data_IF_389745358236
#
_entry.id   IF_389745358236
#
_cell.length_a   1.000
_cell.length_b   1.000
_cell.length_c   1.000
_cell.angle_alpha   90.00
_cell.angle_beta   90.00
_cell.angle_gamma   90.00
#
_symmetry.space_group_name_H-M   'P 1'
#
loop_
_entity.id
_entity.type
_entity.pdbx_description
1 polymer ?
#
# COMPACT_ATOMS: atom_id res chain seq x y z
N UNK A 1 -22.47 -51.26 -53.26
CA UNK A 1 -21.82 -51.35 -52.00
C UNK A 1 -21.39 -49.95 -51.75
N UNK A 2 -21.91 -49.38 -51.61
CA UNK A 2 -21.81 -47.77 -51.63
C UNK A 2 -21.71 -47.12 -50.33
N UNK A 3 -20.19 -46.66 -49.79
CA UNK A 3 -19.47 -45.78 -48.70
C UNK A 3 -20.02 -45.36 -48.03
N UNK A 4 -20.41 -45.59 -46.75
CA UNK A 4 -21.37 -44.70 -45.76
C UNK A 4 -19.47 -44.15 -45.24
N UNK A 5 -19.33 -43.22 -45.96
CA UNK A 5 -18.22 -42.23 -45.45
C UNK A 5 -18.38 -40.85 -45.33
N UNK A 6 -19.77 -40.43 -45.24
CA UNK A 6 -20.51 -39.13 -44.60
C UNK A 6 -20.80 -38.94 -44.07
N UNK A 7 -20.74 -39.16 -42.60
CA UNK A 7 -21.13 -38.64 -41.15
C UNK A 7 -19.95 -38.55 -40.08
N UNK A 8 -19.03 -38.34 -39.99
CA UNK A 8 -18.37 -38.08 -38.72
C UNK A 8 -17.78 -37.12 -39.02
N UNK A 9 -17.79 -36.33 -39.67
CA UNK A 9 -16.84 -34.83 -39.77
C UNK A 9 -17.24 -33.43 -38.94
N UNK A 10 -18.99 -33.34 -38.76
CA UNK A 10 -19.66 -32.77 -38.03
C UNK A 10 -19.78 -32.66 -36.71
N UNK A 11 -19.44 -33.91 -36.24
CA UNK A 11 -19.36 -33.87 -34.32
C UNK A 11 -18.05 -33.77 -33.73
N UNK A 12 -16.81 -33.75 -34.37
CA UNK A 12 -15.76 -33.72 -34.55
C UNK A 12 -15.22 -31.99 -34.18
N UNK A 13 -16.10 -31.41 -35.11
CA UNK A 13 -16.12 -29.76 -35.42
C UNK A 13 -16.90 -29.16 -34.42
N UNK A 14 -17.95 -29.84 -33.85
CA UNK A 14 -19.21 -29.05 -32.82
C UNK A 14 -18.22 -29.14 -31.75
N UNK A 15 -17.65 -30.53 -31.17
CA UNK A 15 -17.08 -30.79 -30.18
C UNK A 15 -15.64 -29.77 -30.12
N UNK A 16 -14.94 -29.50 -31.14
CA UNK A 16 -13.54 -28.43 -31.29
C UNK A 16 -14.42 -27.32 -30.84
N UNK A 17 -15.58 -26.72 -31.40
CA UNK A 17 -15.97 -25.29 -30.99
C UNK A 17 -16.07 -25.01 -29.59
N UNK A 18 -17.10 -26.52 -28.78
CA UNK A 18 -16.86 -26.19 -27.34
C UNK A 18 -15.38 -26.35 -27.30
N UNK A 19 -14.54 -27.19 -27.17
CA UNK A 19 -13.68 -26.98 -26.13
C UNK A 19 -12.78 -25.38 -26.44
N UNK A 20 -12.89 -25.14 -27.37
CA UNK A 20 -12.46 -23.62 -28.02
C UNK A 20 -13.06 -22.84 -26.85
N UNK A 21 -14.42 -22.95 -26.99
CA UNK A 21 -14.89 -21.99 -25.91
C UNK A 21 -14.84 -22.24 -24.59
N UNK A 22 -14.55 -23.49 -23.99
CA UNK A 22 -14.61 -24.05 -22.93
C UNK A 22 -13.34 -23.21 -22.38
N UNK A 23 -11.72 -23.42 -23.54
CA UNK A 23 -10.78 -22.80 -22.76
C UNK A 23 -10.43 -21.47 -23.06
N UNK A 24 -10.80 -20.69 -24.12
CA UNK A 24 -11.11 -19.67 -23.95
C UNK A 24 -11.78 -18.88 -22.59
N UNK A 25 -12.97 -19.26 -21.91
CA UNK A 25 -13.15 -18.93 -20.72
C UNK A 25 -12.51 -19.23 -19.35
N UNK A 26 -11.81 -20.31 -19.22
CA UNK A 26 -10.67 -20.74 -18.34
C UNK A 26 -9.46 -19.92 -18.57
N UNK A 27 -9.12 -19.34 -19.78
CA UNK A 27 -8.12 -18.46 -19.91
C UNK A 27 -8.31 -16.89 -19.63
N UNK A 28 -9.86 -16.79 -19.65
CA UNK A 28 -9.91 -15.12 -19.49
C UNK A 28 -10.24 -14.98 -18.00
N UNK A 29 -10.43 -16.19 -17.27
CA UNK A 29 -10.81 -16.26 -15.88
C UNK A 29 -9.29 -16.27 -14.92
N UNK A 30 -8.68 -16.91 -15.85
CA UNK A 30 -6.46 -17.06 -15.03
C UNK A 30 -6.34 -15.76 -15.12
N UNK A 31 -6.77 -14.80 -15.88
CA UNK A 31 -6.06 -13.80 -17.12
C UNK A 31 -6.89 -12.68 -15.65
N UNK A 32 -8.14 -12.94 -15.12
CA UNK A 32 -8.53 -11.55 -14.33
C UNK A 32 -8.07 -12.34 -12.98
N UNK A 33 -7.56 -13.61 -12.36
CA UNK A 33 -7.15 -13.77 -11.29
C UNK A 33 -5.54 -13.05 -11.29
N UNK A 34 -4.94 -13.36 -12.32
CA UNK A 34 -3.73 -12.81 -12.37
C UNK A 34 -3.35 -11.21 -12.00
N UNK A 35 -4.29 -10.55 -13.12
CA UNK A 35 -4.18 -9.38 -12.68
C UNK A 35 -4.98 -9.12 -11.61
N UNK A 36 -5.83 -9.63 -10.80
CA UNK A 36 -6.06 -9.41 -9.48
C UNK A 36 -4.81 -9.28 -8.40
N UNK A 37 -3.90 -10.34 -8.46
CA UNK A 37 -2.87 -10.51 -7.62
C UNK A 37 -1.76 -9.71 -8.11
N UNK A 38 -1.85 -9.27 -8.99
CA UNK A 38 -0.56 -7.87 -9.56
C UNK A 38 -1.26 -7.02 -8.54
N UNK A 39 -2.71 -6.71 -8.56
CA UNK A 39 -3.04 -5.40 -7.80
C UNK A 39 -2.80 -5.73 -6.56
N UNK A 40 -2.94 -6.75 -5.85
CA UNK A 40 -2.59 -7.19 -4.78
C UNK A 40 -1.03 -6.74 -4.14
N UNK A 41 -0.65 -7.33 -4.99
CA UNK A 41 0.83 -7.11 -4.67
C UNK A 41 1.81 -5.65 -5.11
N UNK A 42 1.14 -4.73 -6.02
CA UNK A 42 1.35 -3.61 -6.09
C UNK A 42 0.59 -2.83 -4.80
N UNK A 43 -0.65 -2.88 -4.66
CA UNK A 43 -1.48 -2.51 -3.30
C UNK A 43 0.06 -2.63 -1.99
N UNK A 44 -0.10 -3.77 -1.62
CA UNK A 44 0.92 -4.60 -0.50
C UNK A 44 1.79 -3.60 -0.57
N UNK A 45 2.72 -3.37 -1.88
CA UNK A 45 4.40 -2.96 -1.93
C UNK A 45 3.94 -1.62 -1.72
N UNK A 46 2.92 -0.76 -2.33
CA UNK A 46 3.00 0.62 -1.91
C UNK A 46 2.34 0.98 -0.67
N UNK A 47 1.76 -0.35 0.23
CA UNK A 47 1.47 0.17 1.54
C UNK A 47 2.35 -0.05 2.65
N UNK A 48 3.78 -0.86 2.28
CA UNK A 48 4.83 -1.18 3.19
C UNK A 48 5.60 0.32 2.81
N UNK A 49 5.98 0.60 1.71
CA UNK A 49 6.40 1.99 1.60
C UNK A 49 5.84 3.29 1.99
N UNK A 50 4.48 3.42 2.54
CA UNK A 50 3.59 4.27 2.85
C UNK A 50 3.99 4.48 4.40
N UNK A 51 3.97 2.74 4.90
CA UNK A 51 5.10 3.04 6.09
C UNK A 51 5.82 3.39 6.28
N UNK A 52 7.06 2.94 5.66
CA UNK A 52 7.95 3.63 5.74
C UNK A 52 8.39 4.63 5.24
N UNK A 53 7.64 5.40 4.71
CA UNK A 53 7.40 6.90 4.56
C UNK A 53 6.61 7.39 5.71
N UNK A 54 5.77 6.93 6.24
CA UNK A 54 5.28 7.31 7.73
C UNK A 54 6.44 7.23 9.04
N UNK A 55 7.14 6.34 9.17
CA UNK A 55 7.89 6.15 10.21
C UNK A 55 9.14 7.14 10.19
N UNK A 56 9.46 7.16 8.53
CA UNK A 56 10.93 8.55 8.55
C UNK A 56 10.34 10.02 8.74
N UNK A 57 8.87 10.40 8.73
CA UNK A 57 8.11 11.70 9.18
C UNK A 57 8.15 11.18 10.66
N UNK A 58 7.83 10.69 11.34
CA UNK A 58 7.90 10.49 13.21
C UNK A 58 9.07 10.33 13.51
N UNK A 59 10.15 9.84 13.10
CA UNK A 59 11.82 10.04 13.35
C UNK A 59 12.36 11.34 12.94
N UNK A 60 11.75 12.26 12.18
CA UNK A 60 11.90 13.49 11.65
C UNK A 60 11.15 14.39 12.21
N UNK A 61 9.88 14.35 13.05
CA UNK A 61 9.25 15.20 14.29
C UNK A 61 9.89 14.56 15.38
N UNK A 62 10.26 13.50 16.00
CA UNK A 62 11.24 13.18 17.20
C UNK A 62 12.59 14.01 17.55
N UNK A 63 13.42 13.97 15.92
CA UNK A 63 14.59 14.80 16.13
C UNK A 63 14.16 16.29 16.41
N UNK A 64 12.83 16.87 15.63
CA UNK A 64 12.81 18.13 15.83
C UNK A 64 12.27 18.81 17.10
N UNK A 65 11.47 18.09 17.98
CA UNK A 65 10.89 17.98 19.32
C UNK A 65 12.45 18.06 20.41
N UNK A 66 13.64 17.01 20.09
CA UNK A 66 14.21 16.83 20.29
C UNK A 66 15.39 18.12 20.56
N UNK A 67 15.67 18.98 19.15
CA UNK A 67 16.39 19.76 19.37
C UNK A 67 14.89 21.09 19.89
N UNK A 68 14.27 21.23 19.45
CA UNK A 68 13.28 22.28 19.75
C UNK A 68 12.20 21.90 20.40
N UNK A 69 11.69 21.53 21.67
CA UNK A 69 10.84 21.10 22.31
C UNK A 69 9.84 22.19 22.29
N UNK A 70 9.67 23.08 21.66
CA UNK A 70 8.40 24.16 21.45
C UNK A 70 8.20 23.83 19.78
N UNK A 71 8.64 22.74 18.79
CA UNK A 71 8.39 22.84 17.40
C UNK A 71 6.90 22.43 17.24
N UNK A 72 6.03 22.56 16.79
CA UNK A 72 5.27 22.67 16.39
C UNK A 72 5.22 22.72 14.41
N UNK A 73 4.72 21.50 14.20
CA UNK A 73 4.64 22.11 12.28
C UNK A 73 3.11 23.13 12.01
N UNK A 74 3.44 23.29 10.82
CA UNK A 74 2.68 24.17 10.45
C UNK A 74 0.93 23.86 10.65
N UNK A 75 -0.46 25.40 10.73
CA UNK A 75 -1.47 24.86 10.55
C UNK A 75 -2.16 23.51 9.66
N UNK A 76 -2.28 22.28 9.85
CA UNK A 76 -2.46 21.47 8.59
C UNK A 76 -1.86 20.64 8.68
N UNK A 77 -0.02 20.51 9.43
CA UNK A 77 0.54 19.73 8.93
C UNK A 77 2.07 19.92 8.33
N UNK A 78 2.54 19.13 8.70
CA UNK A 78 4.05 19.23 7.57
C UNK A 78 3.97 18.36 6.93
N UNK A 79 3.89 18.93 5.34
CA UNK A 79 4.02 17.70 4.33
C UNK A 79 5.39 17.82 3.54
N UNK A 80 5.84 16.76 3.30
CA UNK A 80 7.59 16.60 2.82
C UNK A 80 7.30 15.44 1.72
N UNK A 81 7.82 15.36 0.50
CA UNK A 81 7.82 14.57 -0.59
C UNK A 81 9.07 14.02 -0.28
N UNK A 82 9.36 12.58 0.04
CA UNK A 82 10.49 12.02 -0.53
C UNK A 82 10.45 11.42 -1.59
N UNK A 83 11.91 11.63 -2.71
CA UNK A 83 12.23 11.48 -3.56
C UNK A 83 13.50 10.41 -3.71
N UNK A 84 13.49 9.27 -2.90
CA UNK A 84 14.71 8.23 -3.11
C UNK A 84 14.78 7.39 -4.32
N UNK A 85 15.75 6.39 -4.59
CA UNK A 85 15.66 5.72 -5.20
C UNK A 85 14.69 4.54 -5.11
N UNK A 86 14.69 4.15 -4.11
CA UNK A 86 13.76 3.18 -2.96
C UNK A 86 12.58 3.39 -2.47
N UNK A 87 12.25 4.84 -2.04
CA UNK A 87 11.23 5.11 -1.61
C UNK A 87 10.65 6.29 -2.80
N UNK A 88 9.47 6.87 -2.90
CA UNK A 88 9.02 7.66 -3.48
C UNK A 88 7.57 8.06 -2.96
N UNK A 89 7.55 9.14 -2.23
CA UNK A 89 5.81 9.32 -1.42
C UNK A 89 6.00 10.78 -0.73
N UNK A 90 4.70 10.81 0.28
CA UNK A 90 5.16 11.86 0.85
C UNK A 90 4.28 11.44 2.27
N UNK A 91 4.80 12.63 3.51
CA UNK A 91 4.64 12.30 4.65
C UNK A 91 3.86 13.71 5.39
N UNK A 92 2.88 13.48 6.33
CA UNK A 92 1.94 14.27 6.81
C UNK A 92 2.26 14.21 8.56
N UNK A 93 2.72 15.43 9.19
CA UNK A 93 3.31 15.03 10.76
C UNK A 93 2.01 16.19 11.17
N UNK A 94 1.38 15.78 12.43
CA UNK A 94 0.85 16.43 13.04
C UNK A 94 1.77 16.22 14.59
N UNK A 95 1.10 16.89 15.06
CA UNK A 95 1.95 16.97 16.61
C UNK A 95 0.62 17.37 17.65
N UNK A 96 0.63 17.10 18.93
CA UNK A 96 -0.31 17.70 20.07
C UNK A 96 0.48 17.08 21.36
N UNK A 97 0.53 17.80 21.81
CA UNK A 97 0.84 18.42 23.34
C UNK A 97 -0.11 18.12 24.15
N UNK A 98 0.36 16.69 24.92
CA UNK A 98 -0.52 16.23 26.54
C UNK A 98 -0.32 16.62 27.42
N UNK A 99 -0.84 17.13 28.72
CA UNK A 99 -0.71 17.70 30.06
C UNK A 99 0.33 17.42 30.92
N UNK A 100 1.29 15.72 30.52
CA UNK A 100 1.81 15.66 31.58
C UNK A 100 3.22 15.37 30.46
N UNK A 101 3.54 16.42 29.92
CA UNK A 101 4.95 17.29 28.99
C UNK A 101 5.10 15.51 28.20
N UNK A 102 4.01 15.21 27.95
CA UNK A 102 3.89 13.93 26.67
C UNK A 102 3.30 14.85 25.38
N UNK A 103 4.43 14.05 24.40
CA UNK A 103 4.31 14.68 23.17
C UNK A 103 3.60 13.45 22.34
N UNK A 104 2.27 13.30 21.33
CA UNK A 104 1.70 12.50 20.91
C UNK A 104 2.05 13.10 19.17
N UNK A 105 2.98 12.41 18.57
CA UNK A 105 3.52 12.36 17.44
C UNK A 105 2.71 11.40 16.04
N UNK A 106 1.47 11.83 14.95
CA UNK A 106 0.91 10.83 13.98
C UNK A 106 1.82 12.06 13.23
N UNK A 107 2.09 10.75 11.83
CA UNK A 107 2.57 10.70 10.98
C UNK A 107 1.96 9.39 9.98
N UNK A 108 0.90 10.61 8.87
CA UNK A 108 0.47 9.89 7.42
C UNK A 108 1.30 9.88 6.49
N UNK A 109 1.68 8.44 6.35
CA UNK A 109 2.47 8.51 5.14
C UNK A 109 1.26 8.08 3.57
N UNK A 110 2.02 8.42 2.77
CA UNK A 110 1.04 8.15 1.24
C UNK A 110 2.51 7.74 0.26
N UNK A 111 2.18 6.38 -0.75
CA UNK A 111 2.62 6.30 -1.64
C UNK A 111 1.92 6.00 -2.41
N UNK A 112 1.06 6.93 -3.76
CA UNK A 112 0.64 6.79 -4.47
C UNK A 112 -1.17 6.49 -4.01
N UNK A 113 -1.81 5.88 -4.16
CA UNK A 113 -3.11 5.33 -3.59
C UNK A 113 -3.26 4.94 -1.66
N UNK A 114 -1.94 3.97 -1.24
CA UNK A 114 -1.64 3.54 -0.33
C UNK A 114 -1.50 4.61 1.12
N UNK A 115 -2.10 4.59 2.12
CA UNK A 115 -2.07 5.59 2.83
C UNK A 115 -1.61 4.16 4.39
N UNK A 116 -0.66 5.28 5.22
CA UNK A 116 -0.28 4.46 6.48
C UNK A 116 -0.56 5.15 7.39
N UNK A 117 -0.65 5.43 8.67
CA UNK A 117 -0.50 6.13 9.67
C UNK A 117 -0.08 5.30 10.87
N UNK A 118 1.18 6.05 10.97
CA UNK A 118 2.19 5.87 12.25
C UNK A 118 1.93 6.43 13.36
N UNK A 119 2.12 6.30 14.71
CA UNK A 119 1.54 7.13 16.04
C UNK A 119 2.69 6.94 16.62
N UNK A 120 3.16 7.82 17.59
CA UNK A 120 4.63 7.93 18.28
C UNK A 120 4.13 8.45 19.63
N UNK A 121 4.51 8.33 20.79
CA UNK A 121 4.44 9.47 21.97
C UNK A 121 6.27 9.63 21.93
N UNK A 122 6.64 10.61 22.79
CA UNK A 122 7.77 11.20 22.93
C UNK A 122 7.98 12.08 23.94
N UNK A 123 7.90 11.44 25.18
CA UNK A 123 7.78 11.69 26.25
C UNK A 123 9.48 12.73 26.24
N UNK A 124 9.12 13.75 26.58
CA UNK A 124 10.21 15.13 26.76
C UNK A 124 10.99 15.00 28.01
N UNK A 125 10.72 14.28 29.49
CA UNK A 125 11.78 14.39 30.99
C UNK A 125 12.64 13.62 30.57
N UNK A 126 12.25 12.12 29.76
CA UNK A 126 12.99 11.29 29.60
C UNK A 126 13.77 10.85 28.52
N UNK A 127 13.19 11.82 27.60
CA UNK A 127 13.64 11.88 25.68
C UNK A 127 13.34 10.35 25.23
N UNK A 128 12.16 9.54 25.92
CA UNK A 128 12.00 7.70 25.91
C UNK A 128 10.89 8.27 24.24
N UNK A 129 10.65 7.00 23.79
CA UNK A 129 9.80 7.15 22.04
C UNK A 129 9.05 6.35 22.45
N UNK A 130 8.12 5.63 22.54
CA UNK A 130 6.94 4.31 22.06
C UNK A 130 6.45 4.96 20.87
N UNK A 131 6.54 3.84 19.98
CA UNK A 131 5.92 4.19 18.39
C UNK A 131 4.84 2.70 18.08
N UNK A 132 4.17 3.02 17.83
CA UNK A 132 2.89 2.00 17.53
C UNK A 132 2.37 2.50 15.98
N UNK A 133 2.00 0.97 15.58
CA UNK A 133 1.15 1.31 13.54
C UNK A 133 0.21 1.43 14.23
N UNK A 134 -0.96 2.74 13.87
CA UNK A 134 -2.19 2.26 14.13
C UNK A 134 -2.69 2.54 12.34
N UNK A 135 -2.95 0.96 12.50
CA UNK A 135 -3.62 0.22 10.77
C UNK A 135 -4.97 0.69 11.01
#
# INVERSE_FOLDING_TARGET
MVKLFAKQGGSFSIISIWTVLAVSLLTLMLYSLAQSEVRMAVSFRDGVQARFTAEAGTRYAIYKLAENPNWQPATGGYLQTIDLPAVTGKYTITVKSLPDRTIEIQTIGQVNQSKRKVSATFNMDDKTVAIWDSN
#
